data_IF_581885072835
#
_entry.id   IF_581885072835
#
_cell.length_a   1.000
_cell.length_b   1.000
_cell.length_c   1.000
_cell.angle_alpha   90.00
_cell.angle_beta   90.00
_cell.angle_gamma   90.00
#
_symmetry.space_group_name_H-M   'P 1'
#
loop_
_entity.id
_entity.type
_entity.pdbx_description
1 polymer ?
#
# COMPACT_ATOMS: atom_id res chain seq x y z
N UNK A 1 34.83 70.70 16.08
CA UNK A 1 35.49 69.33 16.07
C UNK A 1 34.19 68.87 15.70
N UNK A 2 33.71 68.54 14.44
CA UNK A 2 32.62 68.02 13.91
C UNK A 2 33.10 66.43 13.39
N UNK A 3 33.30 65.53 14.36
CA UNK A 3 33.64 64.31 13.82
C UNK A 3 32.37 63.30 13.02
N UNK A 4 32.20 63.53 11.79
CA UNK A 4 31.38 63.09 10.77
C UNK A 4 31.48 61.09 10.85
N UNK A 5 29.90 60.82 11.56
CA UNK A 5 30.10 59.33 11.32
C UNK A 5 30.18 58.72 9.78
N UNK A 6 30.81 57.55 9.79
CA UNK A 6 30.67 56.88 8.36
C UNK A 6 29.40 56.27 8.24
N UNK A 7 29.43 56.25 6.92
CA UNK A 7 27.77 55.25 6.66
C UNK A 7 28.20 53.83 7.01
N UNK A 8 26.99 53.40 6.98
CA UNK A 8 27.37 51.60 7.23
C UNK A 8 27.42 51.01 6.05
N UNK A 9 28.36 50.63 5.90
CA UNK A 9 28.58 49.49 4.96
C UNK A 9 27.79 48.40 4.01
N UNK A 10 27.58 48.75 3.12
CA UNK A 10 26.24 48.03 2.22
C UNK A 10 26.67 46.72 2.29
N UNK A 11 25.60 45.64 2.63
CA UNK A 11 25.68 44.56 2.21
C UNK A 11 26.21 43.62 1.52
N UNK A 12 27.36 42.95 1.20
CA UNK A 12 28.25 42.14 0.20
C UNK A 12 27.39 41.58 -0.66
N UNK A 13 27.06 41.70 -2.28
CA UNK A 13 26.18 41.30 -2.98
C UNK A 13 26.93 40.03 -3.16
N UNK A 14 27.48 39.27 -2.68
CA UNK A 14 27.64 38.14 -2.67
C UNK A 14 27.32 37.08 -1.74
N UNK A 15 26.67 37.94 -0.92
CA UNK A 15 26.10 36.89 0.54
C UNK A 15 24.84 36.78 -0.08
N UNK A 16 24.03 37.42 -0.62
CA UNK A 16 23.07 37.37 -1.26
C UNK A 16 22.55 36.21 -2.06
N UNK A 17 23.49 36.18 -2.89
CA UNK A 17 23.99 34.81 -4.30
C UNK A 17 24.53 33.68 -3.30
N UNK A 18 24.72 33.93 -2.60
CA UNK A 18 25.23 32.25 -1.95
C UNK A 18 24.29 31.99 -0.85
N UNK A 19 23.36 32.81 -0.37
CA UNK A 19 22.13 32.48 0.31
C UNK A 19 20.87 32.14 -0.86
N UNK A 20 20.52 32.57 -1.57
CA UNK A 20 19.78 32.05 -2.84
C UNK A 20 20.39 30.70 -3.44
N UNK A 21 21.31 30.48 -4.18
CA UNK A 21 21.94 29.28 -4.45
C UNK A 21 22.26 28.28 -3.34
N UNK A 22 21.75 28.40 -1.75
CA UNK A 22 21.62 27.48 -0.71
C UNK A 22 20.25 27.08 -1.18
N UNK A 23 19.53 28.04 -0.87
CA UNK A 23 18.02 28.14 -0.78
C UNK A 23 17.49 27.54 -1.79
N UNK A 24 17.99 27.67 -3.14
CA UNK A 24 17.62 26.90 -4.43
C UNK A 24 18.23 25.40 -4.36
N UNK A 25 19.28 24.88 -3.42
CA UNK A 25 20.04 23.47 -3.23
C UNK A 25 18.85 22.97 -2.50
N UNK A 26 18.64 23.56 -1.15
CA UNK A 26 17.94 22.79 -0.18
C UNK A 26 16.55 22.68 -0.58
N UNK A 27 15.82 23.71 -1.89
CA UNK A 27 14.27 23.55 -2.54
C UNK A 27 14.24 22.09 -3.59
N UNK A 28 15.83 21.65 -4.24
CA UNK A 28 16.17 20.88 -5.39
C UNK A 28 16.32 19.58 -4.42
N UNK A 29 16.94 19.54 -3.02
CA UNK A 29 17.11 18.20 -2.38
C UNK A 29 16.17 17.45 -2.12
N UNK A 30 16.51 16.14 -2.20
CA UNK A 30 15.33 15.10 -1.73
C UNK A 30 14.94 14.97 -0.20
N UNK A 31 14.00 14.76 0.02
CA UNK A 31 13.23 14.84 1.34
C UNK A 31 14.17 13.75 1.84
N UNK A 32 15.10 14.28 3.38
CA UNK A 32 15.32 13.28 4.20
C UNK A 32 14.54 12.07 4.76
N UNK A 33 15.33 10.87 4.92
CA UNK A 33 13.98 9.92 5.30
C UNK A 33 13.29 10.26 6.78
N UNK A 34 13.76 11.47 7.82
CA UNK A 34 13.41 12.09 8.77
C UNK A 34 11.52 12.82 8.40
N UNK A 35 11.81 13.91 7.49
CA UNK A 35 11.01 14.33 6.79
C UNK A 35 9.86 13.43 6.22
N UNK A 36 9.76 11.99 5.33
CA UNK A 36 9.11 11.22 5.15
C UNK A 36 8.78 11.21 5.99
N UNK A 37 9.29 10.28 7.32
CA UNK A 37 8.67 9.47 8.50
C UNK A 37 7.74 10.68 9.17
N UNK A 38 8.13 11.50 8.89
CA UNK A 38 6.57 12.98 9.95
C UNK A 38 5.69 13.08 9.16
N UNK A 39 5.78 13.11 7.59
CA UNK A 39 4.49 12.91 6.52
C UNK A 39 3.75 11.82 7.11
N UNK A 40 4.05 10.49 6.98
CA UNK A 40 3.65 9.32 7.50
C UNK A 40 2.81 9.35 8.85
N UNK A 41 3.60 9.46 9.80
CA UNK A 41 3.00 9.59 11.19
C UNK A 41 1.96 10.69 11.58
N UNK A 42 2.16 11.75 10.56
CA UNK A 42 1.09 12.47 10.86
C UNK A 42 -0.45 11.88 9.77
N UNK A 43 -0.46 11.69 8.75
CA UNK A 43 -1.05 10.63 8.32
C UNK A 43 -1.92 9.58 9.22
N UNK A 44 -1.05 9.19 9.31
CA UNK A 44 -1.24 7.90 10.53
C UNK A 44 -2.20 8.44 12.12
N UNK A 45 -1.85 9.33 12.75
CA UNK A 45 -2.47 10.37 13.42
C UNK A 45 -3.74 10.59 12.77
N UNK A 46 -3.89 10.80 11.72
CA UNK A 46 -4.97 11.16 10.91
C UNK A 46 -6.04 10.66 10.72
N UNK A 47 -5.54 9.23 10.72
CA UNK A 47 -6.18 7.64 10.03
C UNK A 47 -6.61 7.24 11.42
N UNK A 48 -6.15 7.16 13.03
CA UNK A 48 -6.50 6.97 13.67
C UNK A 48 -7.66 7.83 14.37
N UNK A 49 -7.82 8.93 14.11
CA UNK A 49 -8.63 9.83 14.29
C UNK A 49 -10.52 9.53 13.55
N UNK A 50 -10.10 8.67 12.58
CA UNK A 50 -11.49 8.99 11.57
C UNK A 50 -12.88 7.90 12.98
N UNK A 51 -13.61 8.35 11.93
CA UNK A 51 -14.97 7.44 12.81
C UNK A 51 -14.88 6.09 12.52
N UNK A 52 -15.38 5.37 12.71
CA UNK A 52 -15.77 3.49 12.34
C UNK A 52 -16.67 3.94 11.26
N UNK A 53 -17.74 4.79 11.10
CA UNK A 53 -18.41 4.61 9.54
C UNK A 53 -17.33 4.88 8.45
N UNK A 54 -16.93 6.14 8.47
CA UNK A 54 -15.73 6.65 7.35
C UNK A 54 -14.86 5.50 7.18
N UNK A 55 -14.36 4.92 8.31
CA UNK A 55 -13.32 3.49 7.85
C UNK A 55 -13.95 2.55 7.35
N UNK A 56 -15.43 2.24 7.57
CA UNK A 56 -15.97 0.99 6.94
C UNK A 56 -16.43 1.22 5.21
N UNK A 57 -16.94 2.82 5.07
CA UNK A 57 -17.20 2.79 4.01
C UNK A 57 -16.26 3.28 2.84
N UNK A 58 -14.63 3.30 3.06
CA UNK A 58 -13.73 3.65 2.85
C UNK A 58 -12.75 2.17 2.63
N UNK A 59 -13.23 1.80 3.22
CA UNK A 59 -12.84 0.10 3.52
C UNK A 59 -13.41 -0.87 2.66
N UNK A 60 -14.75 -0.60 2.42
CA UNK A 60 -15.59 -1.17 1.28
C UNK A 60 -15.87 -0.73 0.09
N UNK A 61 -15.44 0.61 0.03
CA UNK A 61 -14.80 1.05 -1.51
C UNK A 61 -14.04 0.62 -2.09
N UNK A 62 -12.50 0.30 -1.17
CA UNK A 62 -11.45 0.02 -1.34
C UNK A 62 -11.67 -1.57 -2.08
N UNK A 63 -12.15 -2.34 -1.05
CA UNK A 63 -12.80 -3.93 -1.61
C UNK A 63 -13.08 -3.97 -2.71
N UNK A 64 -14.09 -3.54 -3.16
CA UNK A 64 -14.65 -3.22 -4.46
C UNK A 64 -14.28 -2.68 -5.30
N UNK A 65 -12.99 -1.76 -5.67
CA UNK A 65 -12.14 -0.94 -6.23
C UNK A 65 -10.93 -2.30 -6.41
N UNK A 66 -10.32 -2.67 -5.63
CA UNK A 66 -9.54 -3.94 -5.69
C UNK A 66 -9.64 -5.27 -6.78
N UNK A 67 -11.15 -4.96 -6.81
CA UNK A 67 -11.55 -6.22 -8.19
C UNK A 67 -10.94 -5.70 -8.89
N UNK A 68 -10.71 -4.81 -9.77
CA UNK A 68 -9.86 -4.29 -11.07
C UNK A 68 -9.05 -4.34 -11.27
N UNK A 69 -8.21 -5.05 -10.27
CA UNK A 69 -6.67 -6.20 -10.40
C UNK A 69 -7.21 -7.61 -11.01
N UNK A 70 -8.17 -7.95 -10.41
CA UNK A 70 -8.49 -9.01 -10.77
C UNK A 70 -9.11 -9.39 -12.50
N UNK A 71 -9.93 -8.32 -12.58
CA UNK A 71 -10.83 -7.92 -13.77
C UNK A 71 -9.24 -7.43 -15.01
N UNK A 72 -8.68 -6.85 -14.76
CA UNK A 72 -7.49 -6.40 -15.82
C UNK A 72 -6.95 -7.26 -16.06
N UNK A 73 -6.19 -8.35 -15.12
CA UNK A 73 -5.27 -9.50 -15.41
C UNK A 73 -5.70 -10.53 -15.89
N UNK A 74 -6.99 -10.88 -15.65
CA UNK A 74 -8.34 -12.00 -16.40
C UNK A 74 -8.60 -11.44 -17.37
N UNK A 75 -8.87 -10.14 -17.61
CA UNK A 75 -9.40 -9.76 -19.48
C UNK A 75 -7.92 -9.63 -20.18
N UNK A 76 -7.08 -9.33 -20.08
CA UNK A 76 -5.60 -9.31 -20.46
C UNK A 76 -5.42 -10.75 -20.88
N UNK A 77 -5.96 -11.69 -20.03
CA UNK A 77 -5.48 -13.41 -19.65
C UNK A 77 -6.75 -13.81 -21.35
N UNK A 78 -7.47 -13.37 -21.08
CA UNK A 78 -8.77 -13.91 -21.87
C UNK A 78 -8.55 -13.44 -23.67
N UNK A 79 -7.81 -12.26 -23.68
CA UNK A 79 -7.88 -11.77 -24.98
C UNK A 79 -6.55 -11.53 -25.71
N UNK A 80 -5.52 -12.10 -24.88
CA UNK A 80 -3.85 -12.34 -25.66
C UNK A 80 -4.00 -13.32 -25.69
N UNK A 81 -3.45 -13.82 -27.29
CA UNK A 81 -2.71 -15.33 -27.28
C UNK A 81 -2.11 -15.80 -26.51
N UNK A 82 -1.86 -17.32 -26.40
CA UNK A 82 -1.18 -18.62 -25.20
C UNK A 82 0.68 -18.24 -26.05
N UNK A 83 1.33 -17.25 -25.03
CA UNK A 83 2.78 -16.93 -25.48
C UNK A 83 3.50 -16.94 -24.49
N UNK A 84 4.78 -17.20 -24.52
CA UNK A 84 5.76 -17.08 -22.95
C UNK A 84 5.63 -16.12 -22.10
N UNK A 85 5.22 -14.58 -23.45
CA UNK A 85 5.29 -13.38 -22.45
C UNK A 85 3.99 -12.95 -22.35
N UNK A 86 3.10 -13.85 -22.25
CA UNK A 86 1.70 -13.85 -21.81
C UNK A 86 1.10 -12.95 -20.45
N UNK A 87 1.71 -13.52 -19.29
CA UNK A 87 1.71 -13.48 -18.27
C UNK A 87 2.40 -12.30 -18.02
N UNK A 88 3.67 -11.79 -19.04
CA UNK A 88 4.30 -10.42 -18.23
C UNK A 88 3.52 -9.26 -18.79
N UNK A 89 2.68 -9.62 -19.83
CA UNK A 89 1.44 -8.23 -20.44
C UNK A 89 0.44 -8.26 -19.28
N UNK A 90 0.11 -9.41 -19.21
CA UNK A 90 -1.17 -10.10 -18.39
C UNK A 90 -1.43 -8.91 -16.88
N UNK A 91 0.25 -9.40 -16.08
CA UNK A 91 0.24 -9.15 -15.08
C UNK A 91 0.28 -7.12 -15.25
N UNK A 92 0.34 -6.47 -16.10
CA UNK A 92 0.33 -4.86 -15.71
C UNK A 92 -1.85 -4.76 -15.61
N UNK A 93 -2.57 -5.49 -15.82
CA UNK A 93 -3.75 -5.35 -15.73
C UNK A 93 -4.24 -5.46 -13.79
N UNK A 94 -2.87 -6.38 -13.12
CA UNK A 94 -3.51 -6.10 -11.41
C UNK A 94 -3.16 -5.00 -11.15
N UNK A 95 -2.48 -4.11 -11.86
CA UNK A 95 -1.78 -2.94 -11.11
C UNK A 95 -3.33 -1.93 -10.87
N UNK A 96 -4.35 -1.85 -12.15
CA UNK A 96 -5.70 -1.16 -12.19
C UNK A 96 -6.49 -0.99 -10.55
N UNK A 97 -6.69 -2.04 -10.10
CA UNK A 97 -7.03 -2.08 -8.66
C UNK A 97 -6.32 -1.24 -7.81
N UNK A 98 -5.07 -1.20 -7.44
CA UNK A 98 -4.22 -0.58 -6.66
C UNK A 98 -4.39 0.90 -7.52
N UNK A 99 -4.19 1.01 -8.43
CA UNK A 99 -4.16 2.74 -8.95
C UNK A 99 -5.40 2.92 -8.50
N UNK A 100 -6.56 2.41 -8.45
CA UNK A 100 -7.55 2.94 -8.05
C UNK A 100 -8.00 3.05 -6.61
N UNK A 101 -7.46 2.40 -6.20
CA UNK A 101 -7.41 2.66 -4.30
C UNK A 101 -6.08 3.74 -3.89
N UNK A 102 -5.47 3.92 -4.39
CA UNK A 102 -4.12 4.48 -3.88
C UNK A 102 -4.53 6.36 -4.22
N UNK A 103 -4.69 5.85 -5.67
CA UNK A 103 -5.05 7.50 -6.26
C UNK A 103 -6.59 8.04 -5.58
N UNK A 104 -6.79 7.38 -5.31
CA UNK A 104 -8.37 7.47 -4.80
C UNK A 104 -8.83 7.83 -3.31
N UNK A 105 -7.59 6.96 -2.87
CA UNK A 105 -7.15 7.57 -1.02
C UNK A 105 -8.38 6.69 -0.28
N UNK A 106 -8.59 5.43 -0.73
CA UNK A 106 -9.55 4.76 -0.12
C UNK A 106 -9.06 3.88 1.06
N UNK A 107 -9.69 3.62 2.10
CA UNK A 107 -8.75 2.77 3.43
C UNK A 107 -8.26 0.96 2.67
N UNK A 108 -7.42 0.70 2.20
CA UNK A 108 -6.77 -0.61 2.13
C UNK A 108 -5.75 -1.08 3.27
N UNK A 109 -6.31 -2.33 3.58
CA UNK A 109 -5.61 -2.68 4.93
C UNK A 109 -4.14 -2.99 4.75
N UNK A 110 -3.42 -3.14 4.09
CA UNK A 110 -2.38 -3.69 3.91
C UNK A 110 -1.16 -1.95 3.72
N UNK A 111 -2.21 -0.81 3.19
CA UNK A 111 -1.58 0.51 3.37
C UNK A 111 -1.48 0.90 4.85
N UNK A 112 -2.59 0.31 5.71
CA UNK A 112 -2.36 0.13 7.45
C UNK A 112 -1.77 -0.54 7.74
N UNK A 113 -0.71 -1.29 7.65
CA UNK A 113 -0.21 -2.02 7.99
C UNK A 113 1.57 -1.14 8.49
N UNK A 114 1.42 0.16 7.57
CA UNK A 114 2.28 1.08 7.85
C UNK A 114 1.66 2.28 8.95
N UNK A 115 1.17 3.01 7.92
CA UNK A 115 0.70 4.36 8.43
C UNK A 115 0.10 4.69 10.05
N UNK A 116 0.01 3.80 10.58
CA UNK A 116 -1.03 3.69 12.03
C UNK A 116 0.07 2.78 12.87
N UNK A 117 0.97 2.04 12.74
CA UNK A 117 1.99 1.94 13.18
C UNK A 117 2.77 2.65 13.53
N UNK A 118 3.18 3.67 12.86
CA UNK A 118 4.21 4.68 13.34
C UNK A 118 4.11 5.78 14.57
N UNK A 119 2.51 6.09 14.94
CA UNK A 119 2.04 6.49 15.92
C UNK A 119 1.78 5.56 17.11
N UNK A 120 1.74 4.38 17.14
CA UNK A 120 2.53 3.67 17.77
C UNK A 120 3.47 3.39 18.75
N UNK A 121 4.25 3.31 17.53
CA UNK A 121 5.67 3.14 18.11
C UNK A 121 6.07 4.34 18.53
N UNK A 122 5.52 5.71 18.58
CA UNK A 122 5.92 7.11 19.18
C UNK A 122 5.24 7.02 20.05
N UNK A 123 3.77 7.07 20.48
CA UNK A 123 3.22 7.31 21.87
C UNK A 123 3.02 6.19 22.80
N UNK A 124 3.18 4.37 22.52
CA UNK A 124 3.68 3.45 22.78
C UNK A 124 2.52 2.91 24.21
N UNK A 125 1.22 3.35 24.10
CA UNK A 125 0.43 3.31 25.09
C UNK A 125 -1.43 2.54 24.78
N UNK A 126 -1.76 1.84 25.35
CA UNK A 126 -3.05 0.65 25.53
C UNK A 126 -3.98 1.85 24.39
N UNK A 127 -4.15 2.91 24.52
CA UNK A 127 -5.03 3.71 23.47
C UNK A 127 -4.79 3.75 21.86
N UNK A 128 -3.46 3.61 21.62
CA UNK A 128 -3.04 3.71 20.59
C UNK A 128 -3.16 2.31 19.99
N UNK A 129 -2.67 1.84 20.99
CA UNK A 129 -2.76 0.15 20.42
C UNK A 129 -4.36 -0.34 20.06
N UNK A 130 -5.47 0.03 21.34
CA UNK A 130 -6.84 -0.28 21.02
C UNK A 130 -7.25 0.38 19.58
N UNK A 131 -6.96 1.97 19.22
CA UNK A 131 -7.55 2.42 18.03
C UNK A 131 -6.79 1.85 16.62
N UNK A 132 -5.15 1.40 16.73
CA UNK A 132 -4.97 0.31 15.60
C UNK A 132 -6.00 -0.86 14.98
N UNK A 133 -6.22 -1.29 16.48
CA UNK A 133 -6.61 -2.73 16.69
C UNK A 133 -8.03 -2.52 15.78
N UNK A 134 -8.52 -1.69 16.28
CA UNK A 134 -10.23 -1.45 16.13
C UNK A 134 -10.21 -0.54 14.35
N UNK A 135 -9.16 0.22 13.60
CA UNK A 135 -8.83 0.22 12.25
C UNK A 135 -8.44 -0.59 11.93
N UNK A 136 -7.49 -1.65 11.81
CA UNK A 136 -7.30 -2.86 11.45
C UNK A 136 -8.74 -3.70 11.33
N UNK A 137 -9.34 -4.14 12.44
CA UNK A 137 -10.21 -4.88 12.46
C UNK A 137 -11.26 -4.35 11.18
N UNK A 138 -11.90 -3.36 11.21
CA UNK A 138 -12.59 -2.32 10.37
C UNK A 138 -12.59 -2.04 9.21
N UNK A 139 -10.99 -2.12 8.28
CA UNK A 139 -10.69 -2.09 7.19
C UNK A 139 -10.64 -3.23 6.74
N UNK A 140 -10.00 -4.04 7.12
CA UNK A 140 -9.86 -5.60 6.88
C UNK A 140 -11.60 -6.32 6.63
N UNK A 141 -11.96 -6.12 7.53
CA UNK A 141 -13.75 -7.21 7.33
C UNK A 141 -14.46 -6.24 6.36
N UNK A 142 -14.11 -4.72 5.49
CA UNK A 142 -14.75 -4.00 4.67
C UNK A 142 -14.22 -4.46 3.38
N UNK A 143 -12.72 -4.62 3.64
CA UNK A 143 -11.67 -4.78 2.09
C UNK A 143 -12.41 -6.43 1.87
N UNK A 144 -12.36 -7.15 2.79
CA UNK A 144 -12.58 -8.92 2.79
C UNK A 144 -14.26 -9.03 1.92
N UNK A 145 -15.16 -7.90 2.68
CA UNK A 145 -16.68 -7.69 1.96
C UNK A 145 -16.80 -7.13 0.56
N UNK A 146 -16.12 -6.06 0.61
CA UNK A 146 -15.79 -5.78 -0.96
C UNK A 146 -15.64 -6.86 -2.23
N UNK A 147 -14.51 -7.36 -1.88
CA UNK A 147 -13.81 -8.00 -2.64
C UNK A 147 -14.15 -9.78 -2.77
N UNK A 148 -15.12 -10.33 -1.55
CA UNK A 148 -15.86 -11.43 -1.82
C UNK A 148 -16.94 -11.02 -2.72
N UNK A 149 -17.58 -9.90 -2.19
CA UNK A 149 -18.81 -9.49 -3.17
C UNK A 149 -18.49 -9.94 -4.63
N UNK A 150 -17.96 -8.84 -4.81
CA UNK A 150 -17.15 -8.72 -6.51
C UNK A 150 -16.73 -9.67 -7.33
N UNK A 151 -15.69 -10.49 -6.41
CA UNK A 151 -15.34 -11.99 -6.77
C UNK A 151 -16.70 -13.21 -7.36
N UNK A 152 -17.55 -13.12 -6.10
CA UNK A 152 -18.64 -13.90 -6.24
C UNK A 152 -19.74 -13.80 -7.91
N UNK A 153 -19.83 -12.25 -7.44
CA UNK A 153 -20.22 -11.68 -8.63
C UNK A 153 -20.18 -11.78 -9.97
N UNK A 154 -19.02 -11.68 -10.73
CA UNK A 154 -17.85 -12.01 -11.52
C UNK A 154 -18.18 -13.40 -12.29
N UNK A 155 -18.51 -14.19 -11.12
CA UNK A 155 -18.50 -15.69 -11.79
C UNK A 155 -20.25 -16.36 -11.53
N UNK A 156 -20.65 -15.47 -10.77
CA UNK A 156 -21.92 -16.12 -10.49
C UNK A 156 -23.01 -15.58 -11.69
N UNK A 157 -22.49 -14.00 -12.07
CA UNK A 157 -23.25 -13.83 -13.07
C UNK A 157 -23.09 -13.39 -14.48
N UNK A 158 -23.85 -13.44 -15.48
CA UNK A 158 -23.59 -13.28 -17.05
C UNK A 158 -22.79 -11.77 -16.85
N UNK A 159 -22.54 -11.20 -16.39
CA UNK A 159 -21.47 -9.74 -16.30
C UNK A 159 -20.55 -10.07 -17.36
N UNK A 160 -19.48 -10.98 -17.45
CA UNK A 160 -18.68 -11.60 -17.72
C UNK A 160 -18.46 -12.46 -19.05
N UNK A 161 -18.22 -12.66 -20.18
CA UNK A 161 -18.34 -14.17 -21.06
C UNK A 161 -17.49 -15.21 -20.57
N UNK A 162 -17.29 -16.36 -20.66
CA UNK A 162 -17.62 -17.82 -20.46
C UNK A 162 -15.86 -17.95 -20.21
N UNK A 163 -15.54 -17.58 -20.99
CA UNK A 163 -14.16 -17.36 -21.52
C UNK A 163 -12.94 -16.48 -20.20
N UNK A 164 -13.43 -15.27 -20.16
CA UNK A 164 -13.23 -13.99 -19.22
C UNK A 164 -13.15 -14.59 -17.76
N UNK A 165 -14.39 -15.80 -17.69
CA UNK A 165 -14.91 -16.13 -15.97
C UNK A 165 -13.73 -17.05 -15.96
N UNK A 166 -13.11 -18.02 -16.74
CA UNK A 166 -12.25 -19.08 -16.47
C UNK A 166 -11.09 -18.57 -16.41
N UNK A 167 -10.60 -17.07 -17.21
CA UNK A 167 -9.48 -16.67 -16.51
C UNK A 167 -9.09 -15.96 -15.03
N UNK A 168 -10.42 -16.06 -14.77
CA UNK A 168 -10.64 -15.17 -12.77
C UNK A 168 -10.41 -16.43 -11.90
N UNK A 169 -10.98 -17.78 -12.74
CA UNK A 169 -10.71 -18.46 -11.80
C UNK A 169 -9.47 -19.88 -12.26
N UNK A 170 -8.46 -19.83 -13.04
CA UNK A 170 -7.44 -19.45 -12.93
C UNK A 170 -6.44 -18.87 -12.10
N UNK A 171 -6.75 -18.18 -12.25
CA UNK A 171 -6.38 -16.82 -11.19
C UNK A 171 -6.45 -17.40 -9.59
N UNK A 172 -7.73 -17.58 -9.33
CA UNK A 172 -8.40 -17.94 -7.90
C UNK A 172 -7.61 -19.08 -7.64
N UNK A 173 -7.19 -20.48 -8.93
CA UNK A 173 -6.69 -21.65 -8.26
C UNK A 173 -5.59 -21.49 -8.40
N UNK A 174 -4.32 -20.41 -8.99
CA UNK A 174 -3.54 -20.26 -8.65
C UNK A 174 -2.99 -19.61 -7.19
N UNK A 175 -3.80 -18.69 -6.71
CA UNK A 175 -3.71 -18.44 -5.42
C UNK A 175 -3.95 -19.43 -4.22
N UNK A 176 -4.72 -20.14 -4.52
CA UNK A 176 -5.19 -21.11 -3.30
C UNK A 176 -3.94 -22.52 -3.51
N UNK A 177 -3.74 -22.99 -4.79
CA UNK A 177 -2.59 -23.84 -4.82
C UNK A 177 -1.79 -23.81 -4.37
N UNK A 178 -1.73 -22.89 -3.45
CA UNK A 178 0.00 -22.58 -2.50
C UNK A 178 -0.44 -23.44 -1.04
N UNK A 179 0.83 -24.12 -0.58
CA UNK A 179 0.77 -23.87 0.98
C UNK A 179 1.01 -23.31 1.79
N UNK A 180 0.75 -23.56 2.98
CA UNK A 180 0.42 -22.31 3.87
C UNK A 180 2.13 -21.37 4.02
N UNK A 181 3.22 -22.05 4.17
CA UNK A 181 4.31 -21.45 4.21
C UNK A 181 4.71 -20.99 3.36
N UNK A 182 4.51 -21.17 1.89
CA UNK A 182 4.55 -20.71 0.69
C UNK A 182 4.16 -19.03 0.73
N UNK A 183 2.75 -19.57 1.14
CA UNK A 183 1.62 -18.08 1.32
C UNK A 183 1.68 -17.37 1.85
N UNK A 184 2.35 -17.37 3.12
CA UNK A 184 3.01 -17.10 4.44
C UNK A 184 4.51 -15.66 4.00
N UNK A 185 5.42 -16.74 3.30
CA UNK A 185 6.38 -16.08 2.75
C UNK A 185 5.85 -14.88 1.42
N UNK A 186 5.16 -15.28 0.88
CA UNK A 186 4.85 -14.63 -0.56
C UNK A 186 3.79 -13.61 0.06
N UNK A 187 3.41 -13.40 1.52
CA UNK A 187 2.41 -12.59 2.00
C UNK A 187 3.43 -11.31 2.16
N UNK A 188 5.02 -11.86 3.12
CA UNK A 188 5.60 -10.85 3.33
C UNK A 188 6.27 -10.11 2.48
N UNK A 189 6.77 -10.58 1.03
CA UNK A 189 7.22 -9.88 -0.15
C UNK A 189 6.49 -8.98 -0.21
N UNK A 190 4.97 -9.26 -0.51
CA UNK A 190 3.88 -8.45 -0.68
C UNK A 190 3.58 -7.37 0.56
N UNK A 191 3.46 -7.39 1.46
CA UNK A 191 3.27 -6.63 2.89
C UNK A 191 4.60 -5.57 2.58
N UNK A 192 5.73 -6.27 2.29
CA UNK A 192 7.01 -5.26 2.40
C UNK A 192 6.71 -4.31 0.83
N UNK A 193 6.71 -4.54 -0.02
CA UNK A 193 6.40 -3.95 -1.53
C UNK A 193 5.13 -2.59 -1.40
N UNK A 194 3.94 -3.37 -0.70
CA UNK A 194 3.38 -1.72 -0.25
C UNK A 194 3.32 -1.35 0.51
N UNK A 195 3.88 -1.61 1.74
CA UNK A 195 4.27 -0.66 3.00
C UNK A 195 5.30 0.34 2.10
N UNK A 196 6.32 -0.23 1.61
CA UNK A 196 7.25 0.36 0.70
C UNK A 196 6.73 1.39 -0.22
N UNK A 197 5.92 1.31 -0.71
CA UNK A 197 5.13 1.92 -1.65
C UNK A 197 4.58 2.98 -0.87
N UNK A 198 3.95 3.30 -0.22
CA UNK A 198 3.00 3.77 1.04
C UNK A 198 4.51 4.90 1.59
N UNK A 199 5.54 4.30 1.44
CA UNK A 199 6.71 5.16 2.23
C UNK A 199 6.80 6.03 1.48
N UNK A 200 6.92 5.71 -0.26
CA UNK A 200 7.56 6.67 -0.98
C UNK A 200 6.66 7.81 -1.81
N UNK A 201 4.66 7.33 -1.39
CA UNK A 201 3.73 8.39 -1.94
C UNK A 201 4.68 9.63 -1.51
N UNK A 202 4.90 10.14 -0.34
CA UNK A 202 4.54 11.37 0.53
C UNK A 202 5.52 12.74 -0.75
N UNK A 203 6.30 11.91 -1.13
CA UNK A 203 6.84 13.06 -1.98
C UNK A 203 7.17 12.30 -3.50
N UNK A 204 6.40 11.25 -3.82
CA UNK A 204 6.40 11.07 -5.52
C UNK A 204 5.71 11.83 -6.24
N UNK A 205 4.91 13.32 -5.97
CA UNK A 205 4.26 14.05 -6.45
C UNK A 205 3.50 13.65 -8.02
N UNK A 206 4.22 14.13 -8.99
CA UNK A 206 3.95 13.70 -10.21
C UNK A 206 3.99 11.81 -10.85
N UNK A 207 5.08 11.71 -9.86
CA UNK A 207 5.58 10.54 -9.87
C UNK A 207 4.34 9.20 -9.48
N UNK A 208 3.69 9.38 -8.56
CA UNK A 208 2.36 8.68 -7.77
C UNK A 208 2.01 7.44 -8.76
N UNK A 209 1.59 7.62 -9.63
CA UNK A 209 1.09 6.77 -10.99
C UNK A 209 2.26 5.67 -11.24
N UNK A 210 3.48 6.20 -11.41
CA UNK A 210 4.46 5.38 -11.62
C UNK A 210 5.34 4.16 -10.64
N UNK A 211 4.82 4.97 -9.60
CA UNK A 211 5.45 4.03 -8.34
C UNK A 211 4.55 2.82 -8.15
N UNK A 212 3.22 3.43 -8.42
CA UNK A 212 2.17 2.03 -7.90
C UNK A 212 2.05 1.82 -8.78
N UNK A 213 1.78 1.90 -10.32
CA UNK A 213 2.62 0.49 -11.24
C UNK A 213 3.90 -0.23 -11.18
N UNK A 214 4.38 0.18 -11.12
CA UNK A 214 6.09 -0.53 -10.46
C UNK A 214 5.88 -1.14 -9.65
N UNK A 215 5.85 -1.17 -8.23
CA UNK A 215 5.64 -1.84 -7.23
C UNK A 215 4.51 -2.75 -7.29
N UNK A 216 3.23 -2.56 -7.56
CA UNK A 216 2.28 -3.61 -7.58
C UNK A 216 2.52 -4.48 -8.65
N UNK A 217 3.03 -4.25 -10.00
CA UNK A 217 3.87 -5.01 -11.51
C UNK A 217 4.80 -6.00 -10.93
N UNK A 218 5.70 -5.29 -9.99
CA UNK A 218 6.38 -6.62 -9.25
C UNK A 218 6.17 -7.67 -8.45
N UNK A 219 4.85 -7.22 -7.22
CA UNK A 219 4.23 -7.73 -6.69
C UNK A 219 3.05 -8.93 -7.81
N UNK A 220 2.58 -8.51 -9.07
CA UNK A 220 1.80 -9.49 -9.77
C UNK A 220 2.96 -10.20 -10.23
N UNK A 221 4.01 -9.87 -10.59
CA UNK A 221 4.91 -10.25 -11.48
C UNK A 221 5.61 -11.55 -10.49
N UNK A 222 6.11 -11.82 -9.21
CA UNK A 222 6.12 -12.57 -8.42
C UNK A 222 5.31 -13.26 -7.55
N UNK A 223 4.23 -13.01 -8.34
CA UNK A 223 3.02 -14.04 -7.34
C UNK A 223 2.70 -13.16 -6.14
N UNK A 224 3.07 -12.37 -5.67
CA UNK A 224 3.50 -12.71 -3.94
C UNK A 224 2.35 -12.19 -3.38
N UNK A 225 1.51 -13.04 -2.53
CA UNK A 225 0.05 -12.98 -2.08
C UNK A 225 -0.11 -11.79 -1.59
N UNK A 226 -1.38 -10.75 -1.72
CA UNK A 226 -1.85 -9.57 -1.31
C UNK A 226 -3.08 -10.12 -0.83
N UNK A 227 -3.34 -10.13 0.78
CA UNK A 227 -4.67 -10.56 1.12
C UNK A 227 -5.93 -9.78 0.42
N UNK A 228 -5.86 -8.82 0.24
CA UNK A 228 -7.03 -7.65 -0.29
C UNK A 228 -7.30 -7.89 -2.08
N UNK A 229 -6.57 -8.26 -2.63
CA UNK A 229 -6.43 -8.35 -4.04
C UNK A 229 -6.57 -9.87 -4.59
N UNK A 230 -6.08 -10.72 -3.66
CA UNK A 230 -6.32 -12.06 -3.31
C UNK A 230 -7.23 -12.35 -3.21
N UNK A 231 -7.93 -11.76 -1.94
CA UNK A 231 -9.25 -12.64 -1.83
C UNK A 231 -10.30 -12.44 -2.84
N UNK A 232 -10.29 -11.77 -3.55
CA UNK A 232 -11.41 -11.13 -4.74
C UNK A 232 -11.22 -12.72 -5.88
N UNK A 233 -9.95 -12.98 -6.28
CA UNK A 233 -10.00 -14.54 -7.44
C UNK A 233 -10.19 -15.60 -6.04
N UNK A 234 -9.81 -15.62 -4.89
CA UNK A 234 -10.04 -16.49 -4.16
C UNK A 234 -11.56 -16.87 -3.40
N UNK A 235 -12.43 -15.89 -3.95
CA UNK A 235 -13.57 -15.82 -3.23
C UNK A 235 -14.52 -16.42 -4.83
N UNK A 236 -13.92 -15.91 -6.05
CA UNK A 236 -14.44 -16.51 -7.00
C UNK A 236 -14.24 -17.35 -7.37
N UNK A 237 -13.28 -18.35 -6.96
CA UNK A 237 -13.14 -19.63 -6.90
C UNK A 237 -14.06 -20.81 -5.73
N UNK A 238 -14.35 -19.99 -5.03
CA UNK A 238 -15.31 -20.38 -3.88
C UNK A 238 -16.67 -20.35 -3.70
N UNK A 239 -16.73 -19.20 -4.71
CA UNK A 239 -18.28 -18.99 -4.98
C UNK A 239 -18.47 -20.19 -6.55
N UNK A 240 -17.76 -20.30 -7.05
CA UNK A 240 -17.98 -21.25 -8.00
C UNK A 240 -17.72 -23.17 -7.57
N UNK A 241 -17.82 -23.13 -6.42
CA UNK A 241 -17.21 -24.25 -6.00
C UNK A 241 -16.38 -24.98 -5.75
N UNK A 242 -15.07 -24.44 -6.27
CA UNK A 242 -13.71 -25.14 -6.79
C UNK A 242 -13.15 -25.08 -5.33
N UNK A 243 -13.05 -24.04 -4.41
CA UNK A 243 -12.85 -24.02 -2.83
C UNK A 243 -13.55 -24.20 -1.83
N UNK A 244 -13.30 -24.60 -0.82
CA UNK A 244 -14.40 -24.38 0.70
C UNK A 244 -13.83 -23.04 0.90
N UNK A 245 -14.86 -22.55 1.48
CA UNK A 245 -14.60 -21.69 2.58
C UNK A 245 -13.11 -21.59 3.56
N UNK A 246 -13.65 -22.83 4.15
CA UNK A 246 -12.38 -22.75 5.31
C UNK A 246 -10.74 -22.95 4.32
N UNK A 247 -11.03 -23.63 3.38
CA UNK A 247 -9.36 -23.30 2.59
C UNK A 247 -8.98 -21.96 2.06
N UNK A 248 -10.20 -21.11 1.69
CA UNK A 248 -9.54 -19.62 1.22
C UNK A 248 -9.29 -18.87 2.90
N UNK A 249 -10.28 -19.16 3.94
CA UNK A 249 -10.12 -18.51 5.39
C UNK A 249 -8.56 -19.01 5.80
N UNK A 250 -8.76 -20.23 6.25
CA UNK A 250 -7.40 -20.71 6.60
C UNK A 250 -6.40 -21.30 6.39
N UNK A 251 -6.30 -21.71 4.83
CA UNK A 251 -5.32 -22.13 4.08
C UNK A 251 -4.85 -21.28 3.37
N UNK A 252 -5.03 -19.94 3.06
CA UNK A 252 -4.81 -18.86 2.06
C UNK A 252 -4.70 -17.77 3.15
N UNK A 253 -5.91 -17.43 3.33
CA UNK A 253 -6.27 -16.02 3.96
C UNK A 253 -5.14 -15.65 5.32
N UNK A 254 -5.44 -16.37 6.23
CA UNK A 254 -4.82 -16.54 7.44
C UNK A 254 -2.91 -16.48 6.99
N UNK A 255 -2.43 -17.13 6.52
CA UNK A 255 -0.79 -17.12 6.01
C UNK A 255 -1.01 -15.91 5.61
N UNK A 256 -1.84 -15.49 4.47
CA UNK A 256 -1.24 -14.48 3.80
C UNK A 256 -1.13 -12.55 4.69
N UNK A 257 -2.68 -13.14 5.10
CA UNK A 257 -3.00 -11.71 6.04
C UNK A 257 -1.22 -11.88 7.16
N UNK A 258 -1.17 -12.77 7.76
CA UNK A 258 0.65 -12.86 8.82
C UNK A 258 1.33 -11.88 7.81
N UNK A 259 1.25 -12.55 6.70
CA UNK A 259 2.75 -12.66 5.65
C UNK A 259 2.52 -11.10 5.54
N UNK A 260 1.21 -10.47 5.17
CA UNK A 260 1.36 -8.85 4.97
C UNK A 260 1.94 -7.89 5.97
N UNK A 261 1.18 -8.00 7.50
CA UNK A 261 1.57 -7.80 8.52
C UNK A 261 3.02 -7.46 8.67
N UNK A 262 3.69 -9.12 8.90
CA UNK A 262 4.96 -9.11 9.15
C UNK A 262 5.81 -7.89 8.18
N UNK A 263 5.65 -8.25 6.87
CA UNK A 263 5.96 -7.40 5.35
C UNK A 263 6.13 -6.09 5.77
N UNK A 264 4.95 -5.46 6.14
CA UNK A 264 4.38 -3.85 6.49
C UNK A 264 5.47 -3.67 8.14
N UNK A 265 4.82 -4.05 9.07
CA UNK A 265 4.89 -3.43 10.13
C UNK A 265 6.55 -3.76 10.63
N UNK A 266 7.44 -5.06 10.31
CA UNK A 266 8.63 -5.36 10.90
C UNK A 266 9.56 -4.79 9.38
N UNK A 267 9.76 -4.79 8.42
CA UNK A 267 10.32 -4.47 7.26
C UNK A 267 10.33 -2.74 6.86
N UNK A 268 9.48 -2.06 7.12
CA UNK A 268 9.23 -1.12 6.68
C UNK A 268 8.74 -0.16 8.16
N UNK A 269 8.07 -0.44 8.63
CA UNK A 269 7.71 0.48 9.82
C UNK A 269 8.60 0.76 11.31
N UNK A 270 8.76 -0.60 11.49
CA UNK A 270 10.37 -0.54 12.98
C UNK A 270 11.73 -0.24 12.25
N UNK A 271 11.57 -0.85 11.12
CA UNK A 271 13.44 -0.37 10.58
C UNK A 271 13.45 1.08 10.33
N UNK A 272 12.63 1.30 9.36
CA UNK A 272 12.55 2.75 8.98
C UNK A 272 12.08 4.01 10.47
N UNK A 273 11.90 3.81 11.16
CA UNK A 273 11.30 4.11 12.89
C UNK A 273 13.11 3.73 13.34
N UNK A 274 13.09 2.66 13.77
CA UNK A 274 14.75 2.76 14.52
C UNK A 274 15.80 3.44 13.32
N UNK A 275 15.81 3.44 11.65
CA UNK A 275 16.47 4.22 10.98
C UNK A 275 16.76 6.39 11.69
N UNK A 276 15.32 6.36 11.74
CA UNK A 276 15.52 7.93 12.15
C UNK A 276 15.33 7.90 13.19
N UNK A 277 15.24 7.19 14.88
CA UNK A 277 15.27 7.32 16.17
C UNK A 277 17.01 6.82 16.19
N UNK A 278 17.63 5.94 15.29
CA UNK A 278 18.78 5.64 15.87
C UNK A 278 19.97 6.83 15.39
N UNK A 279 20.03 7.69 14.33
CA UNK A 279 20.66 8.53 13.85
C UNK A 279 20.96 9.70 14.50
N UNK A 280 19.63 9.95 15.69
CA UNK A 280 19.84 11.33 16.37
C UNK A 280 21.21 11.24 17.24
N UNK A 281 22.13 11.05 17.23
CA UNK A 281 23.03 12.10 17.61
C UNK A 281 23.32 13.64 17.42
N UNK A 282 22.35 14.44 17.96
CA UNK A 282 22.41 16.25 17.30
C UNK A 282 21.01 16.93 17.91
N UNK A 283 20.14 16.20 17.86
CA UNK A 283 18.27 17.94 18.19
C UNK A 283 17.77 17.10 18.60
N UNK A 284 17.91 17.15 20.35
CA UNK A 284 16.34 16.84 20.85
C UNK A 284 14.91 17.70 20.60
N UNK A 285 14.01 16.74 20.30
CA UNK A 285 12.92 17.26 20.00
C UNK A 285 11.94 16.55 18.92
N UNK A 286 11.87 15.25 19.14
CA UNK A 286 10.95 14.39 18.56
C UNK A 286 9.33 14.85 19.25
#
# INVERSE_FOLDING_TARGET
MNEAAAPPAAPAAGADESRKESEDAEERSAPTGRVVYKAILSEGESELERSSSALFWSGLAAGLSMSFSMFGEGLLMAHLPEAPWRPLVAKFGYCFGFVAVVLGRQQLFTENTLTPILPLLQHRNAKTLANVGRLWLIVLVANLLGAAAVGAAAVLTPAFDAEVQRSFLEIGRAELARGFGVTLLRGIFAGWLIALMVWLMPFAETSRLWVIIGVTYLVGLGGFAHIVAGAVAASAAAAAGEASVAAVVLGWGLPCLIGNIVGGVVLVALLNHAQVTGGGDGDGDL
#
